data_IF_974350974338
#
_entry.id   IF_974350974338
#
_cell.length_a   1.000
_cell.length_b   1.000
_cell.length_c   1.000
_cell.angle_alpha   90.00
_cell.angle_beta   90.00
_cell.angle_gamma   90.00
#
_symmetry.space_group_name_H-M   'P 1'
#
loop_
_entity.id
_entity.type
_entity.pdbx_description
1 polymer ?
#
# COMPACT_ATOMS: atom_id res chain seq x y z
N UNK A 1 -0.74 1.40 -4.89
CA UNK A 1 -2.26 0.60 -5.15
C UNK A 1 -3.09 -0.04 -6.37
N UNK A 2 -4.03 -0.10 -6.06
CA UNK A 2 -4.36 -1.44 -7.04
C UNK A 2 -4.88 -0.66 -8.02
N UNK A 3 -5.15 0.34 -8.51
CA UNK A 3 -5.34 1.45 -9.49
C UNK A 3 -4.54 2.33 -9.81
N UNK A 4 -2.95 2.14 -9.41
CA UNK A 4 -2.02 3.17 -10.11
C UNK A 4 -1.46 3.04 -11.38
N UNK A 5 -2.01 4.32 -12.16
CA UNK A 5 -1.14 4.43 -13.65
C UNK A 5 0.03 4.30 -14.12
N UNK A 6 0.78 5.10 -13.07
CA UNK A 6 2.10 5.81 -13.44
C UNK A 6 3.27 4.19 -12.25
N UNK A 7 3.00 3.47 -11.52
CA UNK A 7 3.84 2.30 -11.10
C UNK A 7 2.23 1.16 -10.42
N UNK A 8 2.31 0.42 -11.79
CA UNK A 8 0.45 -0.62 -11.66
C UNK A 8 1.14 -1.59 -10.15
N UNK A 9 0.44 -2.02 -9.46
CA UNK A 9 0.38 -2.96 -8.74
C UNK A 9 0.89 -4.05 -8.49
N UNK A 10 0.70 -4.77 -9.70
CA UNK A 10 1.75 -6.17 -10.20
C UNK A 10 3.07 -5.73 -10.00
N UNK A 11 3.63 -4.58 -10.52
CA UNK A 11 5.08 -4.27 -10.25
C UNK A 11 5.71 -3.97 -8.79
N UNK A 12 5.01 -3.97 -8.00
CA UNK A 12 4.65 -3.18 -6.27
C UNK A 12 4.99 -5.05 -6.09
N UNK A 13 3.97 -5.86 -5.99
CA UNK A 13 3.79 -7.37 -5.97
C UNK A 13 5.37 -8.28 -6.21
N UNK A 14 5.81 -8.10 -7.47
CA UNK A 14 6.59 -8.64 -8.16
C UNK A 14 8.03 -8.28 -7.30
N UNK A 15 8.04 -6.72 -6.90
CA UNK A 15 9.41 -6.58 -6.06
C UNK A 15 8.93 -7.25 -4.81
N UNK A 16 7.71 -7.29 -4.09
CA UNK A 16 7.79 -8.11 -2.66
C UNK A 16 8.08 -9.11 -3.24
N UNK A 17 7.99 -9.98 -3.73
CA UNK A 17 7.72 -11.47 -3.75
C UNK A 17 9.58 -11.48 -3.58
N UNK A 18 10.10 -10.64 -5.28
CA UNK A 18 11.89 -10.66 -4.78
C UNK A 18 12.41 -10.55 -4.01
N UNK A 19 12.00 -9.58 -3.03
CA UNK A 19 12.71 -9.45 -2.06
C UNK A 19 12.29 -10.05 -0.68
N UNK A 20 11.63 -11.28 -0.46
CA UNK A 20 10.47 -11.40 0.53
C UNK A 20 10.26 -10.36 1.94
N UNK A 21 9.61 -9.48 1.09
CA UNK A 21 9.13 -8.39 1.35
C UNK A 21 7.77 -8.04 2.06
N UNK A 22 6.95 -8.07 3.13
CA UNK A 22 5.47 -7.05 3.05
C UNK A 22 4.92 -6.44 2.17
N UNK A 23 3.73 -6.83 1.70
CA UNK A 23 3.09 -5.60 0.86
C UNK A 23 1.78 -4.88 1.76
N UNK A 24 1.67 -3.54 1.89
CA UNK A 24 0.38 -3.32 2.21
C UNK A 24 -0.24 -2.85 0.80
N UNK A 25 -0.92 -3.19 0.67
CA UNK A 25 -1.85 -2.67 -0.15
C UNK A 25 -3.35 -1.71 -0.41
N UNK A 26 -2.99 -0.52 -0.90
CA UNK A 26 -4.23 0.15 -1.23
C UNK A 26 -5.44 0.35 -1.90
N UNK A 27 -6.31 -0.40 -1.67
CA UNK A 27 -7.55 -0.86 -3.20
C UNK A 27 -8.16 0.42 -3.28
N UNK A 28 -7.90 1.19 -4.75
CA UNK A 28 -8.28 2.28 -4.74
C UNK A 28 -7.53 2.73 -5.93
N UNK A 29 -7.91 3.73 -6.72
CA UNK A 29 -7.50 4.63 -7.54
C UNK A 29 -6.25 5.88 -7.03
N UNK A 30 -5.41 6.32 -7.13
CA UNK A 30 -4.50 6.79 -7.38
C UNK A 30 -3.24 7.02 -7.30
N UNK A 31 -1.97 7.88 -7.08
CA UNK A 31 -0.57 8.00 -7.04
C UNK A 31 0.02 8.53 -5.83
N UNK A 32 1.18 7.28 -5.25
CA UNK A 32 1.66 7.47 -3.94
C UNK A 32 0.61 7.42 -2.80
N UNK A 33 0.59 6.51 -2.03
CA UNK A 33 -0.57 6.15 -0.84
C UNK A 33 -0.16 6.61 0.47
N UNK A 34 1.36 6.84 0.83
CA UNK A 34 1.77 6.72 1.77
C UNK A 34 1.84 8.80 2.14
N UNK A 35 1.32 9.33 3.42
CA UNK A 35 0.67 10.40 3.45
C UNK A 35 -0.17 11.39 2.83
N UNK A 36 -0.64 10.48 1.53
CA UNK A 36 -1.54 11.27 1.05
C UNK A 36 -3.12 11.45 1.50
N UNK A 37 -3.49 11.44 2.55
CA UNK A 37 -4.79 11.70 3.24
C UNK A 37 -5.30 10.26 3.41
N UNK A 38 -4.78 9.01 3.61
CA UNK A 38 -5.16 7.75 3.65
C UNK A 38 -4.99 7.26 5.19
N UNK A 39 -5.38 7.60 5.93
CA UNK A 39 -4.98 7.11 7.27
C UNK A 39 -5.19 5.84 7.72
N UNK A 40 -5.81 4.97 6.62
CA UNK A 40 -5.03 3.42 7.26
C UNK A 40 -3.81 3.32 6.37
N UNK A 41 -3.21 3.60 5.67
CA UNK A 41 -2.02 3.78 4.57
C UNK A 41 -1.02 4.01 6.04
N UNK A 42 -1.23 5.28 6.20
CA UNK A 42 -0.09 6.25 7.13
C UNK A 42 -0.37 5.67 8.67
N UNK A 43 -0.88 5.34 9.15
CA UNK A 43 -0.72 4.16 10.74
C UNK A 43 -0.27 2.87 10.20
N UNK A 44 -0.53 2.25 9.24
CA UNK A 44 0.12 0.49 8.92
C UNK A 44 1.32 1.45 8.81
N UNK A 45 1.66 2.15 7.93
CA UNK A 45 3.29 2.41 7.79
C UNK A 45 4.07 2.98 8.98
N UNK A 46 3.55 3.73 9.42
CA UNK A 46 3.75 4.82 10.54
C UNK A 46 4.23 3.20 11.79
N UNK A 47 3.19 2.54 11.78
CA UNK A 47 3.25 1.26 13.03
C UNK A 47 4.61 0.26 12.36
N UNK A 48 4.36 0.56 11.14
CA UNK A 48 5.70 -0.47 10.85
C UNK A 48 7.51 0.26 10.92
N UNK A 49 7.20 1.61 10.49
CA UNK A 49 8.21 2.12 10.72
C UNK A 49 9.10 2.81 11.92
N UNK A 50 7.78 3.20 12.73
CA UNK A 50 8.53 3.82 14.43
C UNK A 50 8.44 2.53 15.43
N UNK A 51 7.26 1.98 15.49
CA UNK A 51 7.48 0.62 16.16
C UNK A 51 7.58 -0.89 15.96
N UNK A 52 8.05 -0.41 15.02
CA UNK A 52 8.54 -2.18 14.04
C UNK A 52 7.33 -3.37 14.15
N UNK A 53 6.10 -2.55 14.25
CA UNK A 53 4.69 -3.69 14.06
C UNK A 53 5.28 -4.20 12.69
N UNK A 54 4.77 -5.85 12.49
CA UNK A 54 4.67 -6.20 11.21
C UNK A 54 3.45 -5.86 10.09
N UNK A 55 3.34 -5.77 9.08
CA UNK A 55 2.75 -5.90 8.35
C UNK A 55 2.48 -7.68 8.07
N UNK A 56 0.73 -7.24 8.41
CA UNK A 56 0.94 -9.01 8.18
C UNK A 56 0.71 -8.97 6.37
N UNK A 57 0.72 -10.17 6.12
CA UNK A 57 0.33 -10.66 4.50
C UNK A 57 -0.94 -10.41 4.13
N UNK A 58 -1.26 -10.10 2.93
CA UNK A 58 -2.76 -10.04 2.87
C UNK A 58 -2.98 -8.62 2.97
N UNK A 59 -2.32 -7.68 4.42
CA UNK A 59 -3.12 -6.09 4.76
C UNK A 59 -3.48 -5.91 3.48
N UNK A 60 -4.62 -5.20 3.48
CA UNK A 60 -5.35 -4.14 2.17
C UNK A 60 -5.74 -3.06 2.83
N UNK A 61 -6.08 -1.71 2.81
CA UNK A 61 -6.36 -0.65 3.45
C UNK A 61 -7.89 0.25 2.01
N UNK A 62 -8.99 -0.16 2.19
CA UNK A 62 -9.97 0.19 1.37
C UNK A 62 -9.68 1.90 1.09
N UNK A 63 -9.89 2.26 0.03
CA UNK A 63 -9.79 3.12 -0.72
C UNK A 63 -10.84 3.45 -1.65
N UNK A 64 -10.68 4.54 -2.66
CA UNK A 64 -11.45 5.31 -3.75
C UNK A 64 -11.80 4.27 -5.22
N UNK A 65 -13.34 3.95 -4.78
CA UNK A 65 -13.41 3.24 -5.89
C UNK A 65 -13.84 3.81 -7.56
N UNK A 66 -13.98 5.16 -7.11
CA UNK A 66 -13.50 6.18 -8.53
C UNK A 66 -12.72 7.39 -8.69
N UNK A 67 -12.18 7.37 -10.09
CA UNK A 67 -11.27 8.03 -10.14
C UNK A 67 -12.03 9.29 -10.30
N UNK A 68 -11.48 10.81 -9.89
CA UNK A 68 -11.81 12.21 -9.83
C UNK A 68 -11.41 12.18 -11.30
#
# INVERSE_FOLDING_TARGET
MRHDYATPHRSSKDVADRNDAPLLTYDGFGHIAYRSGRDCVSKALDAFLIDKTPVPDGTVCPGATTVP
#
